data_IF_800394330953
#
_entry.id   IF_800394330953
#
_cell.length_a   1.000
_cell.length_b   1.000
_cell.length_c   1.000
_cell.angle_alpha   90.00
_cell.angle_beta   90.00
_cell.angle_gamma   90.00
#
_symmetry.space_group_name_H-M   'P 1'
#
loop_
_entity.id
_entity.type
_entity.pdbx_description
1 polymer ?
#
# COMPACT_ATOMS: atom_id res chain seq x y z
N UNK A 1 -23.44 34.56 -25.30
CA UNK A 1 -23.86 33.61 -24.27
C UNK A 1 -23.78 32.08 -25.12
N UNK A 2 -24.49 31.76 -26.43
CA UNK A 2 -24.38 30.58 -26.88
C UNK A 2 -22.83 29.92 -27.43
N UNK A 3 -22.34 30.60 -27.14
CA UNK A 3 -21.22 30.05 -27.88
C UNK A 3 -20.27 29.60 -26.42
N UNK A 4 -20.26 30.54 -24.97
CA UNK A 4 -20.16 29.89 -24.17
C UNK A 4 -20.64 28.42 -23.44
N UNK A 5 -21.72 28.41 -23.72
CA UNK A 5 -23.00 26.99 -23.97
C UNK A 5 -22.61 25.95 -24.41
N UNK A 6 -21.86 26.19 -25.52
CA UNK A 6 -21.53 24.86 -26.49
C UNK A 6 -20.02 24.56 -26.37
N UNK A 7 -19.29 25.52 -25.72
CA UNK A 7 -17.89 25.10 -25.43
C UNK A 7 -18.26 24.26 -23.49
N UNK A 8 -18.89 24.62 -23.22
CA UNK A 8 -19.90 24.31 -21.59
C UNK A 8 -19.82 22.62 -22.42
N UNK A 9 -20.94 22.30 -22.79
CA UNK A 9 -21.41 21.24 -23.76
C UNK A 9 -20.41 20.33 -23.87
N UNK A 10 -19.13 21.12 -24.91
CA UNK A 10 -18.20 20.28 -26.15
C UNK A 10 -17.36 19.77 -24.49
N UNK A 11 -16.73 20.50 -23.63
CA UNK A 11 -15.80 19.69 -22.51
C UNK A 11 -16.84 18.55 -21.48
N UNK A 12 -18.00 19.07 -21.69
CA UNK A 12 -18.65 18.31 -20.90
C UNK A 12 -18.80 16.60 -21.93
N UNK A 13 -18.77 16.54 -22.73
CA UNK A 13 -18.93 15.56 -23.83
C UNK A 13 -17.66 14.68 -23.86
N UNK A 14 -16.60 15.79 -23.97
CA UNK A 14 -15.00 15.66 -23.64
C UNK A 14 -14.56 14.79 -22.29
N UNK A 15 -14.94 15.25 -21.49
CA UNK A 15 -15.18 14.53 -19.88
C UNK A 15 -15.60 13.13 -20.06
N UNK A 16 -16.90 13.22 -20.61
CA UNK A 16 -18.07 11.57 -20.40
C UNK A 16 -17.42 10.55 -21.49
N UNK A 17 -16.72 11.58 -22.52
CA UNK A 17 -16.14 10.85 -23.07
C UNK A 17 -14.78 9.84 -22.72
N UNK A 18 -14.07 10.46 -21.98
CA UNK A 18 -12.94 9.77 -21.52
C UNK A 18 -13.16 9.44 -19.85
N UNK A 19 -14.10 9.10 -19.74
CA UNK A 19 -14.56 8.17 -18.42
C UNK A 19 -14.08 9.23 -17.27
N UNK A 20 -14.11 10.42 -17.21
CA UNK A 20 -13.41 10.83 -16.12
C UNK A 20 -14.71 11.52 -15.14
N UNK A 21 -14.60 10.42 -14.23
CA UNK A 21 -15.45 11.15 -13.39
C UNK A 21 -14.55 11.46 -11.91
N UNK A 22 -14.43 13.16 -11.80
CA UNK A 22 -14.04 13.41 -10.37
C UNK A 22 -14.44 13.72 -9.34
N UNK A 23 -15.79 12.35 -8.93
CA UNK A 23 -16.11 12.24 -7.65
C UNK A 23 -16.07 10.99 -8.07
N UNK A 24 -16.15 9.84 -9.14
CA UNK A 24 -15.99 8.68 -8.56
C UNK A 24 -15.06 8.16 -7.84
N UNK A 25 -15.11 7.30 -6.68
CA UNK A 25 -13.50 6.86 -6.24
C UNK A 25 -13.17 5.70 -7.05
N UNK A 26 -11.98 5.91 -7.32
CA UNK A 26 -10.87 4.95 -7.66
C UNK A 26 -10.78 3.43 -7.07
N UNK A 27 -11.30 3.71 -6.15
CA UNK A 27 -10.77 2.61 -5.04
C UNK A 27 -12.02 1.23 -4.92
N UNK A 28 -12.47 0.59 -5.89
CA UNK A 28 -13.12 -0.55 -5.65
C UNK A 28 -12.79 -1.34 -4.57
N UNK A 29 -13.33 -1.21 -3.57
CA UNK A 29 -13.18 -1.88 -2.04
C UNK A 29 -13.90 -3.03 -1.87
N UNK A 30 -14.72 -3.31 -3.19
CA UNK A 30 -15.66 -4.49 -3.03
C UNK A 30 -14.79 -5.79 -2.56
N UNK A 31 -15.51 -6.18 -1.46
CA UNK A 31 -15.34 -8.32 -0.72
C UNK A 31 -14.27 -7.66 -0.89
N UNK A 32 -13.05 -6.97 -0.36
CA UNK A 32 -11.45 -6.92 0.49
C UNK A 32 -11.81 -6.88 1.86
N UNK A 33 -12.50 -6.91 2.41
CA UNK A 33 -12.52 -6.83 4.52
C UNK A 33 -13.60 -8.12 4.60
N UNK A 34 -14.22 -9.04 3.20
CA UNK A 34 -15.07 -10.57 3.64
C UNK A 34 -14.48 -11.46 4.26
N UNK A 35 -15.04 -12.24 5.00
CA UNK A 35 -14.55 -13.57 6.01
C UNK A 35 -14.17 -14.79 5.25
N UNK A 36 -14.63 -14.67 3.75
CA UNK A 36 -14.72 -15.82 2.63
C UNK A 36 -13.48 -15.41 2.02
N UNK A 37 -13.63 -16.37 0.91
CA UNK A 37 -13.22 -15.97 -0.73
C UNK A 37 -14.01 -15.24 -1.34
N UNK A 38 -13.92 -14.51 -3.06
CA UNK A 38 -14.06 -13.76 -3.59
C UNK A 38 -14.06 -14.25 -4.79
N UNK A 39 -15.24 -14.18 -5.64
CA UNK A 39 -14.77 -14.34 -7.08
C UNK A 39 -13.27 -14.23 -7.61
N UNK A 40 -12.66 -12.66 -7.53
CA UNK A 40 -11.20 -12.36 -8.03
C UNK A 40 -10.26 -12.31 -6.74
N UNK A 41 -9.38 -12.92 -6.18
CA UNK A 41 -8.78 -13.45 -5.07
C UNK A 41 -6.86 -12.68 -5.62
N UNK A 42 -6.63 -12.93 -7.03
CA UNK A 42 -5.37 -12.63 -7.20
C UNK A 42 -5.51 -12.49 -8.89
N UNK A 43 -4.80 -11.26 -9.15
CA UNK A 43 -4.65 -11.29 -10.51
C UNK A 43 -4.83 -9.21 -10.47
N UNK A 44 -4.70 -9.62 -12.23
CA UNK A 44 -4.60 -7.98 -12.39
C UNK A 44 -6.48 -7.54 -13.22
N UNK A 45 -6.41 -6.84 -12.54
CA UNK A 45 -7.89 -5.80 -13.64
C UNK A 45 -7.83 -4.59 -13.76
N UNK A 46 -7.83 -4.17 -15.44
CA UNK A 46 -8.09 -2.62 -15.35
C UNK A 46 -9.11 -2.14 -15.43
N UNK A 47 -9.85 -0.96 -14.92
CA UNK A 47 -11.34 -0.58 -14.46
C UNK A 47 -11.17 0.16 -16.34
N UNK A 48 -12.49 0.34 -16.37
CA UNK A 48 -13.06 1.14 -17.47
C UNK A 48 -12.54 3.23 -17.17
N UNK A 49 -11.68 3.22 -16.79
CA UNK A 49 -11.44 4.40 -15.89
C UNK A 49 -9.63 4.24 -16.01
N UNK A 50 -9.02 3.30 -16.54
CA UNK A 50 -7.83 3.21 -16.96
C UNK A 50 -7.01 3.19 -15.73
N UNK A 51 -8.08 2.82 -14.26
CA UNK A 51 -7.21 2.73 -12.95
C UNK A 51 -7.12 0.80 -12.85
N UNK A 52 -5.92 0.56 -12.38
CA UNK A 52 -5.61 -0.76 -12.37
C UNK A 52 -6.01 -1.65 -10.97
N UNK A 53 -6.42 -2.31 -10.36
CA UNK A 53 -6.89 -3.34 -9.70
C UNK A 53 -6.02 -4.43 -9.42
N UNK A 54 -5.16 -4.49 -9.11
CA UNK A 54 -4.11 -5.94 -8.58
C UNK A 54 -4.58 -6.03 -6.97
N UNK A 55 -4.99 -7.42 -6.93
CA UNK A 55 -4.89 -8.17 -5.74
C UNK A 55 -4.05 -9.21 -5.95
N UNK A 56 -3.55 -9.52 -4.49
CA UNK A 56 -2.78 -10.60 -4.20
C UNK A 56 -3.09 -11.36 -3.10
N UNK A 57 -3.57 -12.74 -2.97
CA UNK A 57 -3.98 -13.62 -1.99
C UNK A 57 -2.65 -14.43 -1.51
N UNK A 58 -2.26 -14.10 -0.40
CA UNK A 58 -0.64 -14.71 -0.03
C UNK A 58 -1.03 -15.70 1.38
N UNK A 59 -0.84 -16.72 1.22
CA UNK A 59 -0.88 -17.86 2.31
C UNK A 59 0.43 -17.68 3.36
N UNK A 60 0.38 -17.56 4.43
CA UNK A 60 1.38 -17.33 5.46
C UNK A 60 1.47 -18.20 6.43
N UNK A 61 2.29 -19.71 6.02
CA UNK A 61 1.64 -20.80 7.12
C UNK A 61 2.83 -20.00 8.28
N UNK A 62 1.97 -21.04 9.70
CA UNK A 62 2.29 -20.08 11.06
C UNK A 62 2.76 -18.48 11.56
N UNK A 63 1.96 -17.53 10.74
CA UNK A 63 1.98 -16.45 10.84
C UNK A 63 0.60 -15.99 11.52
N UNK A 64 0.83 -15.09 12.20
CA UNK A 64 -0.22 -14.88 13.03
C UNK A 64 -0.58 -12.89 12.80
N UNK A 65 -1.65 -12.32 12.51
CA UNK A 65 -1.70 -10.93 12.46
C UNK A 65 -1.09 -10.62 13.35
N UNK A 66 -1.02 -10.41 14.66
CA UNK A 66 -0.15 -9.76 15.73
C UNK A 66 1.26 -9.42 15.23
N UNK A 67 1.76 -10.71 14.41
CA UNK A 67 3.22 -10.91 14.29
C UNK A 67 3.64 -10.03 13.25
N UNK A 68 2.71 -9.47 12.18
CA UNK A 68 3.00 -8.83 10.91
C UNK A 68 2.67 -7.47 11.62
N UNK A 69 1.29 -7.22 12.70
CA UNK A 69 1.52 -5.74 13.51
C UNK A 69 2.90 -5.72 14.09
N UNK A 70 3.76 -6.09 14.76
CA UNK A 70 4.35 -6.12 15.82
C UNK A 70 5.54 -5.80 14.42
N UNK A 71 6.17 -6.27 13.59
CA UNK A 71 7.19 -6.29 12.20
C UNK A 71 6.93 -4.62 11.59
N UNK A 72 5.20 -4.46 10.98
CA UNK A 72 5.39 -3.37 10.90
C UNK A 72 5.48 -1.83 11.58
N UNK A 73 5.25 -2.14 12.91
CA UNK A 73 5.00 -1.24 14.04
C UNK A 73 6.49 -0.95 15.04
N UNK A 74 6.82 -2.24 15.25
CA UNK A 74 8.42 -2.32 15.82
C UNK A 74 9.42 -2.70 15.42
N UNK A 75 9.91 -4.09 14.86
CA UNK A 75 10.38 -4.15 14.28
C UNK A 75 11.26 -3.88 13.16
N UNK A 76 10.69 -3.76 11.97
CA UNK A 76 11.47 -3.19 10.90
C UNK A 76 11.85 -1.89 10.32
N UNK A 77 13.08 -1.74 11.44
CA UNK A 77 13.74 -0.12 11.12
C UNK A 77 14.95 -0.21 9.95
N UNK A 78 15.60 -1.17 9.94
CA UNK A 78 16.64 -1.00 9.05
C UNK A 78 16.68 -1.53 7.60
N UNK A 79 17.56 -0.77 6.85
CA UNK A 79 17.79 -1.78 5.66
C UNK A 79 18.02 -3.05 5.90
N UNK A 80 18.94 -3.49 6.77
CA UNK A 80 18.89 -5.03 6.70
C UNK A 80 17.81 -5.37 7.11
N UNK A 81 16.89 -5.04 8.12
CA UNK A 81 15.27 -6.10 8.09
C UNK A 81 14.61 -5.89 7.17
N UNK A 82 14.88 -4.83 6.11
CA UNK A 82 14.29 -4.47 4.66
C UNK A 82 14.82 -5.28 3.61
N UNK A 83 16.55 -5.76 3.62
CA UNK A 83 16.49 -6.44 2.69
C UNK A 83 16.32 -7.94 3.25
N UNK A 84 16.56 -8.43 4.34
CA UNK A 84 15.76 -9.46 4.69
C UNK A 84 14.32 -10.14 4.00
N UNK A 85 13.37 -8.92 4.47
CA UNK A 85 12.13 -9.31 3.87
C UNK A 85 11.92 -9.62 2.13
N UNK A 86 13.14 -9.32 1.90
CA UNK A 86 12.93 -9.49 -0.03
C UNK A 86 14.64 -9.38 -0.60
N UNK A 87 15.91 -10.34 0.01
CA UNK A 87 16.69 -10.41 -0.59
C UNK A 87 17.11 -9.65 -2.17
N UNK A 88 16.38 -10.30 -2.74
CA UNK A 88 16.35 -9.76 -3.97
C UNK A 88 16.18 -8.26 -4.66
N UNK A 89 15.07 -7.87 -4.01
CA UNK A 89 14.63 -6.69 -4.66
C UNK A 89 14.58 -5.48 -3.72
N UNK A 90 14.68 -6.05 -2.33
CA UNK A 90 15.14 -4.69 -1.39
C UNK A 90 16.24 -4.08 -1.45
N UNK A 91 16.34 -3.10 -1.91
CA UNK A 91 17.77 -2.28 -1.89
C UNK A 91 17.94 -1.43 -0.80
N UNK A 92 17.29 -0.64 0.05
CA UNK A 92 17.45 1.14 0.20
C UNK A 92 16.09 0.74 1.54
N UNK A 93 16.17 1.43 2.64
CA UNK A 93 14.91 2.09 3.57
C UNK A 93 15.33 2.74 4.39
N UNK A 94 14.59 3.98 4.69
CA UNK A 94 14.91 5.13 5.61
C UNK A 94 13.17 5.12 6.03
N UNK A 95 13.03 5.44 7.62
CA UNK A 95 11.81 5.87 7.98
C UNK A 95 11.74 7.56 8.02
N UNK A 96 10.21 7.87 7.80
CA UNK A 96 9.91 9.75 7.99
C UNK A 96 8.70 9.34 9.07
N UNK A 97 8.78 10.53 9.93
CA UNK A 97 7.96 10.38 10.81
C UNK A 97 7.33 8.74 11.66
N UNK A 98 8.27 8.23 11.46
CA UNK A 98 8.22 7.03 12.70
C UNK A 98 8.19 6.92 13.94
N UNK A 99 7.19 6.84 14.44
CA UNK A 99 6.91 6.56 16.22
C UNK A 99 6.88 5.34 16.78
N UNK A 100 7.98 4.94 18.15
CA UNK A 100 7.38 3.73 18.35
C UNK A 100 6.34 3.43 18.99
N UNK A 101 6.36 1.98 18.11
CA UNK A 101 5.04 1.87 18.18
C UNK A 101 3.77 1.83 17.11
N UNK A 102 3.91 2.61 17.11
CA UNK A 102 2.72 3.25 15.26
C UNK A 102 3.47 3.12 14.20
N UNK A 103 2.70 2.69 13.18
CA UNK A 103 2.47 3.15 11.97
C UNK A 103 2.01 4.05 11.31
N UNK A 104 0.74 4.83 11.84
CA UNK A 104 0.09 5.50 10.70
C UNK A 104 0.29 7.04 11.22
N UNK A 105 0.54 7.27 9.79
CA UNK A 105 1.22 8.84 9.80
C UNK A 105 2.73 8.60 9.10
N UNK A 106 3.15 7.53 10.02
CA UNK A 106 4.75 7.33 9.15
C UNK A 106 5.18 6.97 7.55
N UNK A 107 6.16 7.30 7.29
CA UNK A 107 6.45 7.21 5.64
C UNK A 107 7.66 6.51 5.95
N UNK A 108 7.48 5.10 4.94
CA UNK A 108 8.39 4.23 4.46
C UNK A 108 9.15 4.68 3.64
N UNK A 109 10.38 4.96 3.61
CA UNK A 109 10.87 5.39 2.14
C UNK A 109 12.00 3.86 1.56
N UNK A 110 11.64 4.09 0.35
CA UNK A 110 12.20 2.61 -0.29
C UNK A 110 12.85 2.72 -1.67
N UNK A 111 13.57 2.08 -1.67
CA UNK A 111 14.22 1.54 -3.27
C UNK A 111 14.39 -0.22 -3.26
N UNK A 112 13.22 -0.41 -4.43
CA UNK A 112 13.04 -1.48 -4.38
C UNK A 112 13.00 -1.62 -5.74
N UNK A 113 13.41 -3.09 -6.58
CA UNK A 113 13.00 -3.79 -7.85
C UNK A 113 11.49 -4.31 -7.98
N UNK A 114 11.25 -3.68 -8.83
CA UNK A 114 9.35 -4.05 -9.38
C UNK A 114 9.56 -4.47 -10.69
N UNK A 115 9.49 -5.90 -11.74
CA UNK A 115 9.96 -6.51 -12.61
C UNK A 115 11.38 -5.99 -12.91
N UNK A 116 12.20 -6.13 -12.13
CA UNK A 116 13.48 -5.65 -12.69
C UNK A 116 13.76 -4.09 -12.48
N UNK A 117 13.14 -3.42 -12.42
CA UNK A 117 12.81 -1.77 -12.88
C UNK A 117 12.93 -1.03 -11.21
N UNK A 118 13.83 -0.09 -10.82
CA UNK A 118 14.20 0.43 -9.80
C UNK A 118 13.11 1.36 -9.42
N UNK A 119 12.54 0.94 -8.17
CA UNK A 119 11.55 1.74 -8.05
C UNK A 119 11.52 2.66 -6.68
N UNK A 120 11.90 3.82 -6.34
CA UNK A 120 12.18 5.08 -5.78
C UNK A 120 10.72 5.00 -5.32
N UNK A 121 10.32 4.82 -3.95
CA UNK A 121 8.47 5.41 -3.47
C UNK A 121 9.07 5.94 -2.06
N UNK A 122 7.71 6.56 -1.74
CA UNK A 122 7.48 7.47 -0.32
C UNK A 122 6.07 6.24 -0.29
N UNK A 123 5.85 5.50 0.92
CA UNK A 123 4.90 4.66 1.11
C UNK A 123 4.55 5.09 2.52
N UNK A 124 3.36 6.23 2.68
CA UNK A 124 2.64 6.65 3.69
C UNK A 124 1.63 5.85 4.16
N UNK A 125 1.67 5.71 5.55
CA UNK A 125 0.59 4.53 6.10
C UNK A 125 -0.27 5.42 6.73
N UNK A 126 -1.43 5.50 6.36
CA UNK A 126 -3.20 5.89 6.82
C UNK A 126 -3.90 4.96 7.59
N UNK A 127 -4.66 5.82 8.25
CA UNK A 127 -5.83 5.40 8.91
C UNK A 127 -6.60 4.30 7.71
N UNK A 128 -7.04 2.98 7.67
CA UNK A 128 -7.85 1.90 6.81
C UNK A 128 -8.89 2.86 7.21
N UNK A 129 -9.36 3.15 7.67
CA UNK A 129 -10.89 3.69 7.85
C UNK A 129 -11.00 4.74 6.97
N UNK A 130 -9.80 5.53 6.78
CA UNK A 130 -10.07 6.72 5.34
C UNK A 130 -10.03 6.30 4.07
N UNK A 131 -9.89 4.78 3.91
CA UNK A 131 -10.12 4.00 2.53
C UNK A 131 -11.30 3.11 2.13
N UNK A 132 -11.71 2.50 3.74
CA UNK A 132 -12.26 1.46 3.54
C UNK A 132 -14.07 1.62 4.55
N UNK A 133 -14.03 3.01 5.30
CA UNK A 133 -15.02 3.35 5.55
C UNK A 133 -14.58 3.09 7.58
N UNK A 134 -15.89 2.81 8.36
CA UNK A 134 -15.62 2.10 10.10
C UNK A 134 -15.36 0.95 9.67
N UNK A 135 -14.37 0.59 10.42
CA UNK A 135 -13.75 -0.95 10.85
C UNK A 135 -14.24 -1.57 12.46
N UNK A 136 -14.81 -2.86 12.44
CA UNK A 136 -14.31 -3.49 13.66
C UNK A 136 -13.28 -4.00 13.68
N UNK A 137 -12.73 -3.96 15.23
CA UNK A 137 -11.54 -3.79 15.70
C UNK A 137 -11.33 -5.18 16.18
N UNK A 138 -10.52 -5.87 15.52
CA UNK A 138 -10.84 -7.67 15.70
C UNK A 138 -9.47 -8.14 16.11
N UNK A 139 -8.98 -9.33 17.01
CA UNK A 139 -7.60 -9.45 17.36
C UNK A 139 -6.63 -10.21 16.65
N UNK A 140 -8.00 -11.20 15.50
CA UNK A 140 -7.77 -12.21 14.47
C UNK A 140 -7.38 -11.34 12.98
N UNK A 141 -7.74 -9.85 13.02
CA UNK A 141 -7.75 -9.82 12.17
C UNK A 141 -6.39 -8.08 12.03
N UNK A 142 -5.71 -7.85 10.94
CA UNK A 142 -4.60 -6.80 10.43
C UNK A 142 -5.29 -6.28 9.42
N UNK A 143 -5.74 -4.55 9.47
CA UNK A 143 -5.57 -4.07 8.29
C UNK A 143 -4.82 -2.98 8.19
N UNK A 144 -3.77 -2.65 7.17
CA UNK A 144 -2.50 -1.62 6.87
C UNK A 144 -3.03 -0.82 5.47
N UNK A 145 -3.58 0.12 5.68
CA UNK A 145 -3.11 0.77 4.46
C UNK A 145 -2.41 2.02 4.29
N UNK A 146 -2.09 2.16 2.89
CA UNK A 146 -1.10 3.33 2.80
C UNK A 146 -1.40 3.94 1.38
N UNK A 147 -0.79 5.48 0.89
CA UNK A 147 -1.08 5.94 -0.43
C UNK A 147 1.18 5.21 -1.03
N UNK A 148 1.21 5.08 -1.35
CA UNK A 148 2.20 4.87 -2.29
C UNK A 148 2.31 6.34 -3.37
N UNK A 149 4.00 7.10 -3.31
CA UNK A 149 4.01 7.86 -4.08
C UNK A 149 5.56 8.12 -4.31
N UNK A 150 5.87 8.78 -5.21
CA UNK A 150 7.21 8.86 -5.90
C UNK A 150 8.08 9.64 -4.53
N UNK A 151 9.33 9.20 -4.30
CA UNK A 151 10.63 9.76 -3.24
C UNK A 151 10.95 11.04 -3.53
N UNK A 152 11.45 10.95 -5.31
CA UNK A 152 11.33 12.78 -5.88
C UNK A 152 10.68 13.61 -5.71
N UNK A 153 9.84 13.08 -6.01
CA UNK A 153 8.41 14.21 -6.34
C UNK A 153 7.15 14.07 -5.49
N UNK A 154 6.83 15.61 -5.09
CA UNK A 154 5.86 15.56 -4.19
C UNK A 154 4.22 14.55 -4.75
N UNK A 155 4.63 13.85 -5.46
CA UNK A 155 3.52 12.75 -5.98
C UNK A 155 2.55 11.59 -4.89
N UNK A 156 1.87 10.84 -5.02
CA UNK A 156 1.16 10.36 -4.51
C UNK A 156 0.91 9.59 -5.86
N UNK A 157 1.26 8.25 -6.46
CA UNK A 157 0.60 7.79 -7.36
C UNK A 157 -0.11 6.28 -7.27
N UNK A 158 -0.24 5.49 -6.34
CA UNK A 158 -1.53 4.73 -6.36
C UNK A 158 -1.75 4.64 -4.73
N UNK A 159 -2.58 4.11 -4.27
CA UNK A 159 -2.82 3.49 -2.82
C UNK A 159 -2.73 1.85 -2.79
N UNK A 160 -2.61 1.59 -1.42
CA UNK A 160 -3.12 0.17 -1.20
C UNK A 160 -3.29 -0.32 -0.04
N UNK A 161 -4.06 -1.48 0.25
CA UNK A 161 -4.35 -1.91 1.49
C UNK A 161 -4.18 -3.74 1.19
N UNK A 162 -3.15 -4.03 3.11
CA UNK A 162 -3.43 -5.38 2.93
C UNK A 162 -4.52 -6.01 4.69
N UNK A 163 -4.80 -6.63 4.00
CA UNK A 163 -6.13 -7.30 4.94
C UNK A 163 -5.46 -8.81 5.81
N UNK A 164 -4.91 -8.96 6.98
CA UNK A 164 -4.63 -10.34 7.12
C UNK A 164 -5.79 -10.30 8.30
N UNK A 165 -5.76 -12.00 7.81
CA UNK A 165 -6.60 -12.51 8.78
C UNK A 165 -6.17 -13.91 9.24
N UNK A 166 -5.97 -14.80 10.84
CA UNK A 166 -5.76 -15.46 11.08
C UNK A 166 -6.42 -16.82 10.24
N UNK A 167 -5.66 -17.76 10.34
CA UNK A 167 -6.58 -19.07 10.10
C UNK A 167 -6.02 -20.30 11.21
N UNK A 168 -6.32 -21.35 11.07
CA UNK A 168 -6.12 -22.59 11.49
C UNK A 168 -4.41 -22.82 11.73
N UNK A 169 -4.30 -23.03 10.41
CA UNK A 169 -2.74 -23.02 10.31
C UNK A 169 -1.99 -21.91 10.23
N UNK A 170 -2.14 -20.54 10.15
CA UNK A 170 -1.04 -19.80 10.16
C UNK A 170 -2.49 -18.44 10.05
N UNK A 171 -1.77 -17.58 8.86
CA UNK A 171 -2.94 -16.25 8.05
C UNK A 171 -2.94 -16.27 6.81
N UNK A 172 -3.60 -15.29 6.55
CA UNK A 172 -3.66 -15.17 4.71
C UNK A 172 -4.03 -13.57 4.60
N UNK A 173 -3.21 -13.20 3.88
CA UNK A 173 -2.73 -11.44 3.56
C UNK A 173 -3.68 -11.70 2.21
N UNK A 174 -4.70 -10.80 2.16
CA UNK A 174 -5.15 -10.08 1.24
C UNK A 174 -5.16 -8.64 0.54
N UNK A 175 -3.68 -8.89 -0.35
CA UNK A 175 -3.07 -7.30 -0.62
C UNK A 175 -3.37 -6.84 -2.22
N UNK A 176 -4.31 -5.49 -1.86
CA UNK A 176 -4.96 -4.84 -3.12
C UNK A 176 -4.34 -3.27 -3.28
N UNK A 177 -3.50 -3.35 -4.34
CA UNK A 177 -3.03 -1.95 -5.03
C UNK A 177 -4.48 -1.82 -5.75
N UNK A 178 -4.48 -0.28 -6.23
CA UNK A 178 -4.93 1.00 -6.85
C UNK A 178 -4.20 1.68 -7.59
N UNK A 179 -3.67 1.38 -9.08
CA UNK A 179 -2.38 2.05 -9.48
C UNK A 179 -2.95 3.17 -10.31
N UNK A 180 -2.33 4.31 -10.71
CA UNK A 180 -2.94 5.31 -11.40
C UNK A 180 -3.88 6.53 -10.95
N UNK A 181 -4.11 6.95 -9.90
CA UNK A 181 -4.62 7.84 -9.37
C UNK A 181 -3.29 8.57 -8.52
N UNK A 182 -3.38 9.86 -9.35
CA UNK A 182 -2.25 11.03 -9.11
C UNK A 182 -2.58 11.82 -7.97
N UNK A 183 -2.11 12.55 -7.06
CA UNK A 183 -2.87 13.42 -5.98
C UNK A 183 -1.26 13.85 -5.66
N UNK A 184 -1.28 14.96 -5.70
CA UNK A 184 -0.51 16.34 -4.85
C UNK A 184 -0.07 15.72 -3.59
N UNK A 185 1.31 16.46 -2.68
CA UNK A 185 1.37 15.87 -1.53
C UNK A 185 2.15 17.10 -0.65
N UNK A 186 1.97 17.63 0.26
CA UNK A 186 2.35 18.20 1.24
C UNK A 186 2.42 17.65 2.64
N UNK A 187 3.60 17.16 3.04
CA UNK A 187 4.22 16.19 3.67
C UNK A 187 3.10 15.03 3.78
N UNK A 188 2.37 14.93 4.57
CA UNK A 188 1.46 13.92 4.89
C UNK A 188 0.12 14.08 4.23
N UNK A 189 -0.19 15.06 4.02
CA UNK A 189 -1.48 15.59 3.44
C UNK A 189 -1.36 15.56 1.83
N UNK A 190 -2.79 15.15 1.47
CA UNK A 190 -3.51 15.30 -0.29
C UNK A 190 -3.73 16.78 -0.43
N UNK A 191 -3.02 17.17 -1.50
CA UNK A 191 -3.31 18.54 -2.30
C UNK A 191 -3.34 18.59 -3.01
N UNK A 192 -4.52 19.36 -4.10
CA UNK A 192 -4.44 19.54 -5.24
C UNK A 192 -3.23 19.61 -6.41
N UNK A 193 -3.21 19.26 -7.63
CA UNK A 193 -2.61 19.41 -8.22
C UNK A 193 -2.89 19.11 -9.60
N UNK A 194 -2.03 19.90 -10.42
CA UNK A 194 -2.21 19.78 -12.08
C UNK A 194 -2.11 19.18 -12.66
N UNK A 195 -0.53 18.19 -12.14
CA UNK A 195 -0.42 16.99 -12.78
C UNK A 195 -1.46 15.74 -12.13
N UNK A 196 -2.06 16.04 -11.29
CA UNK A 196 -3.17 14.98 -10.51
C UNK A 196 -4.29 14.79 -11.71
N UNK A 197 -5.00 17.09 -11.87
CA UNK A 197 -5.76 16.57 -12.97
C UNK A 197 -5.91 16.10 -14.17
N UNK A 198 -4.41 16.20 -14.47
CA UNK A 198 -4.24 15.76 -15.95
C UNK A 198 -4.19 14.33 -16.36
N UNK A 199 -3.68 13.84 -15.22
CA UNK A 199 -3.19 12.18 -14.79
C UNK A 199 -4.24 11.26 -14.81
N UNK A 200 -5.26 12.15 -13.78
CA UNK A 200 -6.33 10.88 -13.39
C UNK A 200 -7.21 10.79 -14.53
N UNK A 201 -6.91 11.48 -16.24
CA UNK A 201 -7.84 11.18 -16.69
C UNK A 201 -7.87 9.74 -17.74
N UNK A 202 -8.81 8.69 -18.21
CA UNK A 202 -8.27 7.90 -18.90
C UNK A 202 -7.42 7.45 -19.88
N UNK A 203 -7.44 8.49 -20.57
CA UNK A 203 -6.68 8.69 -21.55
C UNK A 203 -5.08 8.40 -21.12
N UNK A 204 -4.77 9.57 -20.17
CA UNK A 204 -3.93 9.80 -19.97
C UNK A 204 -2.87 7.97 -18.79
N UNK A 205 -4.17 7.43 -17.97
CA UNK A 205 -3.99 6.17 -17.16
C UNK A 205 -3.33 4.81 -18.29
N UNK A 206 -4.32 5.23 -19.95
CA UNK A 206 -3.69 4.45 -20.78
C UNK A 206 -2.70 4.45 -21.53
N UNK A 207 -2.32 5.43 -21.54
CA UNK A 207 -0.72 5.96 -21.91
C UNK A 207 -0.05 5.48 -21.34
N UNK A 208 0.43 5.44 -19.89
CA UNK A 208 1.21 6.21 -18.98
C UNK A 208 0.90 4.26 -18.11
N UNK A 209 0.22 3.68 -18.43
CA UNK A 209 0.26 2.21 -17.17
C UNK A 209 0.51 1.36 -18.22
N UNK A 210 1.19 0.30 -17.68
CA UNK A 210 1.90 -0.58 -18.19
C UNK A 210 0.75 -1.81 -17.56
N UNK A 211 0.32 -2.71 -18.30
CA UNK A 211 -0.34 -4.10 -17.65
C UNK A 211 0.90 -5.04 -17.04
N UNK A 212 2.29 -5.12 -17.90
CA UNK A 212 3.01 -5.76 -17.29
C UNK A 212 3.78 -5.52 -15.77
N UNK A 213 3.53 -3.85 -15.67
CA UNK A 213 3.90 -3.68 -14.31
C UNK A 213 2.81 -3.40 -13.36
N UNK A 214 1.89 -3.91 -13.73
CA UNK A 214 1.04 -4.37 -12.65
C UNK A 214 0.81 -5.85 -12.49
N UNK A 215 1.09 -6.51 -13.52
CA UNK A 215 1.37 -8.51 -13.40
C UNK A 215 2.81 -8.05 -12.22
N UNK A 216 3.87 -7.34 -12.18
CA UNK A 216 5.54 -7.50 -11.75
C UNK A 216 4.85 -7.34 -10.14
N UNK A 217 4.10 -5.95 -10.22
CA UNK A 217 4.13 -5.69 -8.43
C UNK A 217 2.79 -6.48 -7.75
N UNK A 218 2.32 -7.28 -8.42
CA UNK A 218 1.22 -8.71 -8.16
C UNK A 218 2.42 -9.56 -7.90
N UNK A 219 3.58 -9.83 -8.26
CA UNK A 219 4.32 -11.03 -8.42
C UNK A 219 5.30 -10.59 -6.90
N UNK A 220 5.75 -9.55 -7.09
CA UNK A 220 6.43 -8.47 -5.89
C UNK A 220 5.85 -9.22 -4.62
N UNK A 221 4.52 -8.51 -4.66
CA UNK A 221 4.42 -8.66 -3.50
C UNK A 221 3.67 -10.16 -2.69
N UNK A 222 3.47 -10.94 -4.02
CA UNK A 222 3.48 -12.44 -3.49
C UNK A 222 4.70 -12.40 -2.86
N UNK A 223 5.78 -12.69 -3.42
CA UNK A 223 7.05 -12.96 -3.28
C UNK A 223 7.50 -12.19 -1.87
N UNK A 224 7.54 -11.39 -1.72
CA UNK A 224 7.81 -10.52 -0.04
C UNK A 224 7.26 -11.32 1.10
N UNK A 225 5.58 -11.04 0.39
CA UNK A 225 5.13 -11.71 2.17
C UNK A 225 5.09 -13.08 1.71
N UNK A 226 5.73 -14.02 0.93
CA UNK A 226 6.31 -15.37 1.08
C UNK A 226 7.65 -15.69 2.21
N UNK A 227 8.38 -14.79 1.52
CA UNK A 227 9.89 -14.66 2.28
C UNK A 227 9.41 -14.39 3.42
N UNK A 228 8.80 -13.27 3.84
CA UNK A 228 8.41 -12.82 5.43
C UNK A 228 7.80 -14.07 5.97
N UNK A 229 6.96 -14.69 5.20
CA UNK A 229 6.29 -15.78 5.82
C UNK A 229 7.34 -16.77 6.52
N UNK A 230 8.56 -16.94 5.61
CA UNK A 230 9.23 -18.97 5.99
C UNK A 230 9.97 -17.54 7.37
N UNK A 231 10.58 -16.91 7.88
CA UNK A 231 11.43 -16.69 8.90
C UNK A 231 10.48 -15.98 9.95
N UNK A 232 9.24 -14.69 10.08
CA UNK A 232 8.41 -13.93 10.67
C UNK A 232 8.31 -14.99 12.03
N UNK A 233 7.54 -15.94 12.01
CA UNK A 233 7.46 -16.86 13.47
C UNK A 233 8.54 -16.62 14.16
N UNK A 234 9.48 -17.63 13.71
CA UNK A 234 11.13 -18.15 14.53
C UNK A 234 11.40 -16.62 15.25
N UNK A 235 11.51 -15.53 13.85
CA UNK A 235 11.92 -14.35 14.95
C UNK A 235 10.98 -13.88 15.32
N UNK A 236 9.88 -13.80 15.49
CA UNK A 236 9.08 -13.03 16.34
C UNK A 236 9.23 -13.78 18.19
N UNK A 237 9.31 -15.12 18.10
CA UNK A 237 9.58 -15.78 19.09
C UNK A 237 10.85 -15.65 19.56
N UNK A 238 11.67 -15.90 18.91
CA UNK A 238 12.88 -15.38 19.76
C UNK A 238 13.22 -13.56 20.25
N UNK A 239 12.37 -12.45 19.40
CA UNK A 239 12.52 -11.09 19.92
C UNK A 239 11.89 -11.22 21.08
N UNK A 240 10.17 -11.79 21.26
CA UNK A 240 9.14 -12.06 22.43
C UNK A 240 9.63 -12.79 23.43
N UNK A 241 10.59 -13.69 23.85
CA UNK A 241 10.99 -14.02 24.59
C UNK A 241 11.51 -13.48 25.86
N UNK A 242 11.10 -14.37 26.91
CA UNK A 242 11.93 -13.43 28.24
C UNK A 242 13.32 -13.12 27.83
N UNK A 243 14.01 -14.04 27.29
CA UNK A 243 16.14 -13.44 27.10
C UNK A 243 15.70 -12.62 26.25
N UNK A 244 15.00 -12.20 25.12
CA UNK A 244 14.91 -11.36 24.27
C UNK A 244 14.73 -10.14 24.57
N UNK A 245 13.75 -9.59 25.66
CA UNK A 245 13.27 -8.98 26.19
C UNK A 245 14.37 -8.22 27.25
N UNK A 246 14.79 -9.18 27.83
CA UNK A 246 16.19 -8.66 28.45
C UNK A 246 17.39 -7.91 27.99
N UNK A 247 17.57 -8.53 26.98
CA UNK A 247 18.74 -7.77 26.10
C UNK A 247 17.96 -6.54 25.31
N UNK A 248 16.88 -6.05 25.70
CA UNK A 248 16.64 -4.47 24.80
C UNK A 248 16.47 -3.94 25.80
N UNK A 249 16.81 -3.92 27.12
CA UNK A 249 16.55 -2.79 28.13
C UNK A 249 15.55 -2.39 28.12
N UNK A 250 15.24 -1.18 28.73
CA UNK A 250 13.76 -0.17 28.82
C UNK A 250 14.28 0.86 27.80
N UNK A 251 13.26 1.22 27.29
CA UNK A 251 13.55 2.17 26.07
C UNK A 251 13.75 3.27 27.03
N UNK A 252 14.76 3.69 26.68
CA UNK A 252 14.71 5.33 27.48
C UNK A 252 14.19 6.35 26.22
N UNK A 253 13.61 7.24 27.01
CA UNK A 253 12.62 8.65 26.24
C UNK A 253 13.82 9.40 25.69
N UNK A 254 13.82 9.35 24.64
CA UNK A 254 14.49 10.28 23.50
C UNK A 254 14.45 12.02 24.43
N UNK A 255 15.46 12.30 25.19
CA UNK A 255 15.57 13.53 25.76
C UNK A 255 15.72 14.06 25.00
N UNK A 256 14.76 15.29 25.00
CA UNK A 256 14.17 16.65 23.67
C UNK A 256 15.66 17.58 23.91
N UNK A 257 16.46 17.62 23.19
CA UNK A 257 16.89 19.07 22.44
C UNK A 257 16.23 19.42 20.97
#
# INVERSE_FOLDING_TARGET
MKRAIWIGVAIAVVIASFGWNPFASYRDTSGILADGYTEFETGVHRQPNGVYRVRALTRMPNVKAEMLRWWFAEYMQTTEHYKRWHPTDHVWMAWENKKPGERIGASHLVHEYIGGNLSKLRIQFVDPEEFLGPLESRKDRLVICARAGLLEEPLNVSSMCHIVRDTEWGAEMRSVFWLGHIGGREGNRTVFSIKGLLGNTALARHLALDTQFAVDLMTHAIEEMGYLADFLPELYAAENSPQGNAERGPSTPAEGG
#
